data_IF_491229228845
#
_entry.id   IF_491229228845
#
_cell.length_a   1.000
_cell.length_b   1.000
_cell.length_c   1.000
_cell.angle_alpha   90.00
_cell.angle_beta   90.00
_cell.angle_gamma   90.00
#
_symmetry.space_group_name_H-M   'P 1'
#
loop_
_entity.id
_entity.type
_entity.pdbx_description
1 polymer ?
#
# COMPACT_ATOMS: atom_id res chain seq x y z
N UNK A 1 -5.86 -7.26 -20.32
CA UNK A 1 -4.30 -6.85 -20.43
C UNK A 1 -3.86 -8.04 -19.36
N UNK A 2 -3.21 -9.13 -19.77
CA UNK A 2 -2.30 -9.58 -18.72
C UNK A 2 -1.52 -9.09 -17.98
N UNK A 3 -1.74 -9.91 -16.98
CA UNK A 3 -0.66 -8.87 -15.94
C UNK A 3 0.46 -9.49 -16.30
N UNK A 4 1.42 -8.72 -16.12
CA UNK A 4 3.19 -9.52 -16.21
C UNK A 4 3.31 -9.88 -14.46
N UNK A 5 3.65 -11.11 -14.07
CA UNK A 5 3.91 -11.29 -12.81
C UNK A 5 5.61 -11.24 -12.84
N UNK A 6 6.52 -10.18 -11.49
CA UNK A 6 7.81 -10.08 -11.08
C UNK A 6 7.96 -11.05 -10.63
N UNK A 7 8.80 -11.63 -10.82
CA UNK A 7 9.63 -12.44 -9.54
C UNK A 7 10.76 -11.80 -8.36
N UNK A 8 11.35 -12.72 -8.09
CA UNK A 8 12.64 -12.07 -7.37
C UNK A 8 13.65 -11.36 -8.38
N UNK A 9 13.97 -12.59 -9.64
CA UNK A 9 15.02 -11.87 -10.23
C UNK A 9 14.83 -10.55 -11.09
N UNK A 10 13.34 -10.49 -10.89
CA UNK A 10 12.88 -8.50 -12.10
C UNK A 10 13.09 -7.63 -11.13
N UNK A 11 13.20 -8.18 -9.69
CA UNK A 11 13.65 -7.15 -8.81
C UNK A 11 14.85 -6.14 -8.27
N UNK A 12 15.31 -5.18 -8.91
CA UNK A 12 16.11 -4.47 -8.67
C UNK A 12 16.18 -3.61 -7.85
N UNK A 13 17.08 -3.55 -6.67
CA UNK A 13 17.35 -2.42 -5.62
C UNK A 13 17.34 -1.43 -6.85
N UNK A 14 16.71 -0.06 -6.23
CA UNK A 14 16.02 0.98 -6.87
C UNK A 14 15.47 0.90 -8.18
N UNK A 15 15.10 -0.20 -8.20
CA UNK A 15 14.06 -0.06 -9.21
C UNK A 15 12.51 0.54 -8.56
N UNK A 16 11.90 0.96 -9.65
CA UNK A 16 10.26 1.50 -8.83
C UNK A 16 8.98 1.09 -10.10
N UNK A 17 8.21 0.89 -9.37
CA UNK A 17 6.76 1.29 -10.47
C UNK A 17 5.98 1.77 -9.73
N UNK A 18 5.29 2.32 -10.61
CA UNK A 18 3.89 2.82 -10.52
C UNK A 18 2.96 2.12 -10.86
N UNK A 19 1.23 2.30 -10.51
CA UNK A 19 0.35 1.81 -10.87
C UNK A 19 -0.28 3.20 -11.97
N UNK A 20 -1.05 2.66 -12.84
CA UNK A 20 -2.06 3.78 -13.62
C UNK A 20 -3.29 3.76 -12.87
N UNK A 21 -3.78 2.94 -12.29
CA UNK A 21 -4.59 2.88 -11.27
C UNK A 21 -5.02 4.27 -10.04
N UNK A 22 -5.95 4.77 -10.17
CA UNK A 22 -5.96 5.69 -9.34
C UNK A 22 -7.26 5.15 -7.99
N UNK A 23 -6.95 5.63 -6.90
CA UNK A 23 -7.96 5.66 -6.09
C UNK A 23 -8.90 6.87 -5.70
N UNK A 24 -10.19 7.23 -5.74
CA UNK A 24 -11.22 8.06 -4.94
C UNK A 24 -11.37 7.87 -3.71
N UNK A 25 -11.00 8.54 -2.81
CA UNK A 25 -11.63 8.61 -1.26
C UNK A 25 -12.90 9.29 -1.45
N UNK A 26 -13.49 8.36 -0.71
CA UNK A 26 -15.48 8.66 -0.88
C UNK A 26 -15.10 9.54 0.65
N UNK A 27 -15.97 10.00 1.10
CA UNK A 27 -16.51 10.20 2.29
C UNK A 27 -17.69 9.17 3.06
N UNK A 28 -18.54 8.78 1.97
CA UNK A 28 -18.89 7.75 2.19
C UNK A 28 -18.03 6.36 3.22
N UNK A 29 -17.29 5.90 2.32
CA UNK A 29 -16.15 5.11 2.53
C UNK A 29 -15.03 5.51 4.19
N UNK A 30 -14.73 6.36 3.84
CA UNK A 30 -14.35 7.03 5.04
C UNK A 30 -15.29 6.51 6.79
N UNK A 31 -16.45 7.35 6.46
CA UNK A 31 -17.45 7.29 7.80
C UNK A 31 -18.05 5.46 7.98
N UNK A 32 -18.10 4.68 7.01
CA UNK A 32 -17.96 3.55 6.90
C UNK A 32 -17.32 2.93 7.40
N UNK A 33 -16.22 2.94 7.35
CA UNK A 33 -14.53 2.24 7.50
C UNK A 33 -14.53 2.65 9.03
N UNK A 34 -14.44 4.05 9.20
CA UNK A 34 -13.83 4.77 10.56
C UNK A 34 -15.32 3.69 11.49
N UNK A 35 -16.45 4.22 11.50
CA UNK A 35 -17.31 3.48 12.33
C UNK A 35 -17.73 1.91 12.77
N UNK A 36 -16.89 0.86 11.68
CA UNK A 36 -16.63 -0.29 11.28
C UNK A 36 -15.24 -0.38 12.22
N UNK A 37 -13.90 -0.17 12.67
CA UNK A 37 -12.93 -0.17 12.36
C UNK A 37 -11.88 1.01 13.25
N UNK A 38 -12.33 1.93 13.05
CA UNK A 38 -11.92 3.34 14.05
C UNK A 38 -12.54 4.26 14.50
N UNK A 39 -13.61 4.04 15.43
CA UNK A 39 -14.42 4.99 15.60
C UNK A 39 -14.36 6.07 16.22
N UNK A 40 -12.83 6.71 15.80
CA UNK A 40 -12.45 7.96 16.73
C UNK A 40 -13.97 9.26 15.81
N UNK A 41 -13.97 10.33 16.25
CA UNK A 41 -15.03 11.55 15.78
C UNK A 41 -14.60 11.89 14.52
N UNK A 42 -13.11 11.94 14.09
CA UNK A 42 -12.70 13.05 12.86
C UNK A 42 -12.77 11.97 11.98
N UNK A 43 -13.28 10.85 11.73
CA UNK A 43 -13.59 9.17 10.86
C UNK A 43 -14.94 9.26 10.99
N UNK A 44 -15.48 9.67 11.87
CA UNK A 44 -17.27 9.04 11.76
C UNK A 44 -18.25 10.57 11.87
N UNK A 45 -17.67 11.23 12.23
CA UNK A 45 -18.87 12.64 12.25
C UNK A 45 -18.42 13.38 11.55
N UNK A 46 -19.00 14.66 10.65
CA UNK A 46 -18.34 15.76 9.83
C UNK A 46 -18.01 16.78 10.79
N UNK A 47 -19.23 17.17 11.84
CA UNK A 47 -19.51 18.25 12.61
C UNK A 47 -18.11 17.90 13.83
N UNK A 48 -17.75 16.91 14.82
CA UNK A 48 -17.03 17.12 15.39
C UNK A 48 -15.19 17.04 14.47
N UNK A 49 -15.40 16.48 13.18
CA UNK A 49 -14.10 16.24 12.05
C UNK A 49 -13.74 18.13 11.95
N UNK A 50 -14.31 18.61 11.88
CA UNK A 50 -14.61 19.91 11.32
C UNK A 50 -14.25 20.81 12.79
N UNK A 51 -14.46 20.63 14.11
CA UNK A 51 -14.44 21.57 15.40
C UNK A 51 -12.88 20.12 15.80
N UNK A 52 -12.19 19.44 15.12
CA UNK A 52 -11.09 19.32 15.16
C UNK A 52 -9.68 19.65 14.71
N UNK A 53 -8.70 19.41 15.40
CA UNK A 53 -7.27 20.00 14.99
C UNK A 53 -7.54 19.51 13.24
N UNK A 54 -8.00 19.00 12.77
CA UNK A 54 -8.13 18.67 11.30
C UNK A 54 -8.70 19.17 10.55
N UNK A 55 -9.60 20.19 11.01
CA UNK A 55 -10.71 20.95 10.39
C UNK A 55 -11.51 19.91 9.32
N UNK A 56 -11.87 18.83 9.91
CA UNK A 56 -12.38 18.28 8.21
C UNK A 56 -12.66 16.57 8.33
N UNK A 57 -13.33 15.92 7.86
CA UNK A 57 -13.04 14.42 7.55
C UNK A 57 -11.18 13.79 7.23
N UNK A 58 -11.22 13.17 8.22
CA UNK A 58 -9.96 12.51 7.57
C UNK A 58 -10.17 10.55 7.53
N UNK A 59 -9.57 10.02 6.67
CA UNK A 59 -9.68 8.82 6.24
C UNK A 59 -8.28 8.12 8.03
N UNK A 60 -8.93 6.73 8.34
CA UNK A 60 -7.81 6.55 9.48
C UNK A 60 -6.81 5.80 8.64
N UNK A 61 -5.46 5.79 9.42
CA UNK A 61 -4.42 5.21 9.41
C UNK A 61 -4.66 3.88 8.23
N UNK A 62 -5.24 2.78 9.00
CA UNK A 62 -5.73 1.43 8.53
C UNK A 62 -6.40 1.30 7.27
N UNK A 63 -7.40 2.66 7.01
CA UNK A 63 -7.87 2.89 6.14
C UNK A 63 -7.46 2.90 5.14
N UNK A 64 -6.39 4.05 5.04
CA UNK A 64 -5.53 4.52 4.34
C UNK A 64 -5.00 3.02 3.18
N UNK A 65 -4.00 2.50 4.51
CA UNK A 65 -3.53 0.77 4.05
C UNK A 65 -4.02 0.28 3.01
N UNK A 66 -5.41 0.17 3.54
CA UNK A 66 -6.73 -0.98 2.92
C UNK A 66 -6.90 -0.27 1.16
N UNK A 67 -6.80 0.69 1.21
CA UNK A 67 -6.51 1.92 -0.35
C UNK A 67 -5.15 1.23 -0.82
N UNK A 68 -4.28 1.57 -0.55
CA UNK A 68 -3.04 0.88 -0.78
C UNK A 68 -2.73 -0.01 -1.00
N UNK A 69 -3.27 -1.42 -0.55
CA UNK A 69 -3.51 -2.97 -0.82
C UNK A 69 -4.42 -2.80 -2.29
N UNK A 70 -5.44 -2.24 -2.09
CA UNK A 70 -6.23 -2.37 -3.57
C UNK A 70 -5.40 -1.64 -4.57
N UNK A 71 -5.34 -0.51 -4.53
CA UNK A 71 -4.41 -0.39 -5.42
C UNK A 71 -3.34 -1.12 -6.18
N UNK A 72 -2.28 -2.04 -5.03
CA UNK A 72 -1.32 -2.38 -5.53
C UNK A 72 -2.06 -3.77 -6.63
N UNK A 73 -3.29 -4.55 -5.95
CA UNK A 73 -4.17 -5.82 -6.38
C UNK A 73 -4.39 -5.05 -7.61
N UNK A 74 -4.91 -4.04 -8.25
CA UNK A 74 -5.46 -3.70 -9.27
C UNK A 74 -4.29 -2.98 -10.37
N UNK A 75 -3.22 -3.07 -10.09
CA UNK A 75 -2.02 -2.62 -11.00
C UNK A 75 -1.68 -3.31 -11.97
N UNK A 76 -0.85 -3.03 -12.98
CA UNK A 76 -0.52 -3.87 -14.26
C UNK A 76 0.61 -4.83 -13.70
N UNK A 77 1.19 -4.77 -12.81
CA UNK A 77 2.50 -5.55 -12.31
C UNK A 77 2.06 -6.86 -10.85
N UNK A 78 1.66 -7.76 -11.45
CA UNK A 78 1.73 -8.76 -10.02
C UNK A 78 3.32 -9.27 -9.59
N UNK A 79 3.41 -9.03 -8.40
CA UNK A 79 4.69 -9.83 -7.60
C UNK A 79 4.21 -10.97 -7.52
N UNK A 80 5.11 -11.92 -7.59
CA UNK A 80 5.02 -13.66 -7.35
C UNK A 80 5.34 -13.69 -5.73
N UNK A 81 5.16 -12.87 -4.87
CA UNK A 81 4.42 -12.53 -3.77
C UNK A 81 3.67 -14.45 -2.89
N UNK A 82 5.38 -14.62 -2.25
CA UNK A 82 4.56 -16.12 -1.07
C UNK A 82 3.75 -16.00 0.00
N UNK A 83 4.32 -14.60 0.52
CA UNK A 83 4.16 -14.09 1.91
C UNK A 83 4.76 -12.99 2.00
N UNK A 84 3.43 -11.83 3.46
CA UNK A 84 4.21 -10.89 3.62
C UNK A 84 4.82 -10.84 4.62
N UNK A 85 5.64 -10.54 5.21
CA UNK A 85 7.45 -10.91 6.68
C UNK A 85 6.97 -9.54 7.33
N UNK A 86 6.52 -8.45 7.18
CA UNK A 86 5.92 -7.50 8.44
C UNK A 86 6.31 -6.01 7.50
N UNK A 87 5.53 -4.90 8.12
CA UNK A 87 5.54 -3.69 7.82
C UNK A 87 6.31 -3.10 9.04
N UNK A 88 7.21 -2.15 8.52
CA UNK A 88 7.86 -0.86 9.30
C UNK A 88 7.91 0.15 8.99
N UNK A 89 7.92 1.64 9.44
CA UNK A 89 7.88 3.09 8.92
C UNK A 89 7.04 3.71 8.66
N UNK A 90 5.71 3.26 9.16
CA UNK A 90 4.33 3.53 8.87
C UNK A 90 4.29 5.13 9.28
N UNK A 91 4.39 5.70 7.86
CA UNK A 91 4.33 7.37 8.13
C UNK A 91 3.07 7.83 7.63
N UNK A 92 2.22 8.86 8.04
CA UNK A 92 1.25 9.78 7.59
C UNK A 92 1.67 11.13 7.44
N UNK A 93 2.07 11.85 6.36
CA UNK A 93 2.26 12.51 5.64
C UNK A 93 1.92 13.99 5.94
N UNK A 94 0.50 13.28 5.65
CA UNK A 94 -0.87 14.63 5.37
C UNK A 94 -1.82 13.76 5.85
N UNK A 95 -3.08 14.78 6.14
CA UNK A 95 -4.16 13.57 6.10
C UNK A 95 -5.07 13.73 4.87
N UNK A 96 -5.45 12.48 5.14
CA UNK A 96 -6.12 11.72 3.51
C UNK A 96 -8.16 12.15 3.33
N UNK A 97 -8.10 12.76 2.21
CA UNK A 97 -9.63 14.00 2.99
C UNK A 97 -10.22 12.74 1.52
N UNK A 98 -11.61 13.24 2.15
CA UNK A 98 -13.05 13.15 1.18
C UNK A 98 -12.44 13.77 -0.21
N UNK A 99 -12.79 13.09 -1.67
CA UNK A 99 -11.96 13.55 -2.95
C UNK A 99 -10.86 13.59 -3.18
N UNK A 100 -10.16 13.72 -2.21
CA UNK A 100 -8.72 12.86 -2.82
C UNK A 100 -8.34 11.79 -3.76
N UNK A 101 -7.55 11.81 -4.58
CA UNK A 101 -7.34 10.80 -5.85
C UNK A 101 -5.87 10.30 -5.01
N UNK A 102 -6.11 9.19 -4.86
CA UNK A 102 -4.42 8.40 -4.30
C UNK A 102 -3.75 7.97 -5.74
N UNK A 103 -2.84 8.57 -6.07
CA UNK A 103 -1.75 6.90 -6.67
C UNK A 103 -0.68 6.51 -5.95
N UNK A 104 -0.02 5.42 -6.34
CA UNK A 104 0.94 4.53 -5.20
C UNK A 104 2.52 4.26 -6.43
N UNK A 105 3.21 4.60 -5.69
CA UNK A 105 4.46 4.17 -6.38
C UNK A 105 5.12 3.38 -5.28
N UNK A 106 5.70 1.82 -5.54
CA UNK A 106 6.47 1.20 -5.23
C UNK A 106 8.40 1.67 -5.26
N UNK A 107 9.11 1.09 -4.28
CA UNK A 107 10.27 1.32 -5.22
C UNK A 107 11.23 0.20 -4.04
N UNK A 108 11.75 -0.53 -4.55
CA UNK A 108 12.75 -2.32 -4.48
C UNK A 108 13.80 -1.13 -3.80
N UNK A 109 14.02 -1.38 -2.33
CA UNK A 109 15.48 -0.61 -0.90
C UNK A 109 16.03 -1.77 -1.10
N UNK A 110 15.55 -2.89 -0.86
CA UNK A 110 16.81 -3.98 -0.80
C UNK A 110 15.97 -5.64 -0.63
N UNK A 111 16.95 -6.11 -1.04
CA UNK A 111 16.99 -7.47 -1.64
C UNK A 111 18.03 -8.74 -1.23
N UNK A 112 17.43 -9.51 -0.88
CA UNK A 112 18.40 -10.69 -0.11
C UNK A 112 17.84 -12.61 -0.73
N UNK A 113 18.33 -13.35 -1.22
CA UNK A 113 17.93 -14.67 -1.10
C UNK A 113 17.52 -15.33 0.31
N UNK A 114 16.31 -16.18 0.54
CA UNK A 114 16.11 -16.83 0.99
C UNK A 114 16.83 -17.53 2.09
N UNK A 115 16.75 -17.60 3.18
CA UNK A 115 18.10 -18.30 4.35
C UNK A 115 17.20 -19.64 4.52
N UNK A 116 16.13 -19.63 3.98
CA UNK A 116 14.75 -20.74 5.17
C UNK A 116 13.72 -21.29 4.01
N UNK A 117 13.65 -20.97 2.14
CA UNK A 117 12.70 -20.88 1.69
C UNK A 117 13.79 -21.55 0.07
N UNK A 118 14.39 -22.41 -0.21
CA UNK A 118 14.83 -22.28 -1.53
C UNK A 118 14.28 -22.04 -2.47
N UNK A 119 14.42 -21.35 -3.23
CA UNK A 119 13.71 -20.81 -4.60
C UNK A 119 13.12 -19.88 -4.29
N UNK A 120 13.31 -18.46 -3.53
CA UNK A 120 12.84 -17.15 -3.01
C UNK A 120 13.92 -16.50 -2.45
N UNK A 121 13.31 -15.10 -2.47
CA UNK A 121 14.11 -14.39 -1.99
C UNK A 121 12.91 -13.45 -0.67
N UNK A 122 13.68 -12.83 -0.16
CA UNK A 122 13.03 -11.43 0.57
C UNK A 122 13.48 -9.97 0.02
N UNK A 123 12.16 -9.39 -0.37
CA UNK A 123 12.23 -8.19 -1.28
C UNK A 123 11.85 -6.85 -0.13
N UNK A 124 12.30 -6.15 0.29
CA UNK A 124 11.56 -4.60 1.19
C UNK A 124 11.56 -3.90 -0.09
N UNK A 125 10.37 -3.09 0.46
CA UNK A 125 9.56 -1.91 -0.81
C UNK A 125 9.28 -1.31 0.16
N UNK A 126 9.24 0.17 -0.28
CA UNK A 126 8.87 1.27 -0.01
C UNK A 126 7.69 1.48 -0.64
N UNK A 127 6.79 2.06 -0.35
CA UNK A 127 5.40 2.45 -0.66
C UNK A 127 4.88 3.88 -0.06
N UNK A 128 5.01 4.58 -1.24
CA UNK A 128 4.18 5.75 -1.06
C UNK A 128 2.73 5.90 -2.06
N UNK A 129 2.24 6.68 -1.20
CA UNK A 129 1.09 7.18 -1.88
C UNK A 129 0.84 8.63 -1.40
N UNK A 130 0.63 9.04 -2.24
CA UNK A 130 0.30 10.51 -3.12
C UNK A 130 -0.98 10.96 -3.45
N UNK A 131 -1.28 11.99 -3.26
CA UNK A 131 -2.52 12.48 -3.68
C UNK A 131 -2.58 13.81 -5.05
N UNK A 132 -3.83 13.82 -5.67
CA UNK A 132 -4.34 14.67 -7.10
C UNK A 132 -2.87 15.54 -7.41
N UNK A 133 -2.26 15.86 -6.37
CA UNK A 133 -1.53 17.17 -6.40
C UNK A 133 -0.25 17.22 -6.38
N UNK A 134 0.40 15.44 -6.41
CA UNK A 134 1.40 14.89 -6.17
C UNK A 134 2.40 14.97 -4.45
N UNK A 135 1.54 15.63 -3.50
CA UNK A 135 1.90 15.10 -2.31
C UNK A 135 1.93 13.81 -1.50
N UNK A 136 3.11 13.74 -1.52
CA UNK A 136 3.07 12.06 -0.29
C UNK A 136 2.13 12.51 0.82
N UNK A 137 0.91 11.55 1.05
CA UNK A 137 0.07 11.54 1.90
C UNK A 137 0.16 10.82 3.14
N UNK A 138 0.96 9.45 2.71
CA UNK A 138 1.20 8.12 3.05
C UNK A 138 2.18 6.84 2.95
N UNK A 139 3.34 6.89 3.60
CA UNK A 139 4.40 5.70 3.04
C UNK A 139 4.67 4.62 4.13
N UNK A 140 5.23 3.91 3.71
CA UNK A 140 5.90 2.64 4.80
C UNK A 140 6.71 2.48 4.17
N UNK A 141 7.60 1.16 4.65
CA UNK A 141 8.22 -0.36 4.02
C UNK A 141 7.36 -1.83 4.59
N UNK A 142 7.66 -2.29 3.47
CA UNK A 142 6.94 -4.24 3.62
C UNK A 142 8.21 -5.10 3.16
N UNK A 143 8.64 -6.16 3.84
CA UNK A 143 9.20 -7.17 3.40
C UNK A 143 8.06 -8.01 3.29
N UNK A 144 8.72 -8.86 2.15
CA UNK A 144 8.00 -10.06 1.20
C UNK A 144 8.67 -11.01 1.12
N UNK A 145 8.42 -12.07 1.56
CA UNK A 145 8.83 -13.64 0.55
C UNK A 145 8.06 -13.42 -1.37
N UNK A 146 9.24 -13.54 -1.87
CA UNK A 146 9.12 -13.57 -3.44
C UNK A 146 9.92 -14.39 -4.12
N UNK A 147 8.77 -15.36 -5.02
CA UNK A 147 9.15 -17.02 -5.54
C UNK A 147 10.45 -16.13 -6.87
N UNK A 148 11.37 -17.02 -6.39
CA UNK A 148 12.42 -17.53 -8.00
C UNK A 148 11.67 -17.72 -9.07
N UNK A 149 12.02 -17.61 -10.23
CA UNK A 149 11.52 -17.57 -12.01
C UNK A 149 10.94 -18.84 -12.22
N UNK A 150 12.11 -19.81 -12.02
CA UNK A 150 12.58 -21.66 -12.37
C UNK A 150 12.71 -22.65 -11.32
N UNK A 151 11.50 -21.80 -10.30
CA UNK A 151 11.18 -22.76 -8.88
C UNK A 151 9.58 -23.33 -9.27
N UNK A 152 9.67 -25.08 -9.91
CA UNK A 152 8.68 -25.18 -9.82
C UNK A 152 7.49 -25.29 -8.78
N UNK A 153 6.17 -25.15 -8.77
CA UNK A 153 5.20 -25.06 -7.50
C UNK A 153 5.02 -26.05 -7.12
N UNK A 154 5.95 -26.09 -5.46
CA UNK A 154 6.21 -27.27 -4.55
C UNK A 154 4.92 -26.56 -3.59
N UNK A 155 3.77 -27.36 -3.87
CA UNK A 155 2.57 -26.72 -3.71
C UNK A 155 2.47 -26.52 -1.60
N UNK A 156 1.68 -25.32 -1.05
CA UNK A 156 1.69 -25.45 -0.15
C UNK A 156 1.22 -26.46 1.10
#
# INVERSE_FOLDING_TARGET
MERSLRYYEDLEVGSTAATTATYLVTEEEILEFGRRFDPQPFHTDPEAAAASPFGGLIASTVHILAMHVSLGVKGEHATAAIAGLGMTNLTNHAPVRPGDVLSHVNEVIDRRPSNSRPGAGVVTFRNTLSNQHGDAVFSYENAALIRCRDTEDSAL
#
